data_IF_091321862698
#
_entry.id   IF_091321862698
#
_cell.length_a   1.000
_cell.length_b   1.000
_cell.length_c   1.000
_cell.angle_alpha   90.00
_cell.angle_beta   90.00
_cell.angle_gamma   90.00
#
_symmetry.space_group_name_H-M   'P 1'
#
loop_
_entity.id
_entity.type
_entity.pdbx_description
1 polymer ?
#
# COMPACT_ATOMS: atom_id res chain seq x y z
N UNK A 1 1.69 -5.90 55.07
CA UNK A 1 2.11 -6.65 53.89
C UNK A 1 1.43 -6.63 52.70
N UNK A 2 2.43 -4.91 52.03
CA UNK A 2 1.58 -4.50 50.35
C UNK A 2 2.83 -4.11 50.34
N UNK A 3 3.00 -4.83 49.04
CA UNK A 3 3.74 -4.55 48.10
C UNK A 3 3.76 -5.87 46.68
N UNK A 4 3.93 -5.07 45.81
CA UNK A 4 4.14 -6.26 44.52
C UNK A 4 2.38 -6.03 43.55
N UNK A 5 1.68 -5.20 43.22
CA UNK A 5 1.07 -4.82 41.98
C UNK A 5 2.27 -4.59 41.13
N UNK A 6 3.00 -5.09 40.57
CA UNK A 6 4.05 -4.37 39.44
C UNK A 6 3.35 -4.42 38.42
N UNK A 7 3.17 -2.98 38.21
CA UNK A 7 2.74 -3.00 36.74
C UNK A 7 4.10 -2.22 36.13
N UNK A 8 4.88 -3.24 35.18
CA UNK A 8 6.23 -3.48 34.91
C UNK A 8 6.23 -2.21 33.56
N UNK A 9 6.44 -1.08 34.04
CA UNK A 9 6.01 0.45 33.00
C UNK A 9 7.41 0.31 32.43
N UNK A 10 9.00 -0.42 32.92
CA UNK A 10 10.13 -0.58 32.21
C UNK A 10 10.10 -0.48 30.19
N UNK A 11 10.56 0.37 29.08
CA UNK A 11 10.76 0.60 28.44
C UNK A 11 10.55 -1.15 27.73
N UNK A 12 9.66 -1.35 26.60
CA UNK A 12 9.45 -2.51 25.84
C UNK A 12 10.98 -2.96 25.09
N UNK A 13 11.34 -4.11 25.66
CA UNK A 13 12.74 -5.16 24.46
C UNK A 13 12.37 -5.21 22.95
N UNK A 14 13.03 -4.96 21.88
CA UNK A 14 12.69 -5.06 20.58
C UNK A 14 12.25 -6.43 20.33
N UNK A 15 11.62 -7.61 20.78
CA UNK A 15 11.29 -8.50 20.90
C UNK A 15 9.65 -8.73 21.63
N UNK A 16 9.42 -7.74 22.38
CA UNK A 16 8.13 -7.73 23.23
C UNK A 16 7.34 -6.58 23.02
N UNK A 17 5.83 -6.41 23.35
CA UNK A 17 5.24 -6.00 23.04
C UNK A 17 3.62 -6.20 24.33
N UNK A 18 3.02 -5.05 24.11
CA UNK A 18 1.54 -5.18 24.49
C UNK A 18 0.77 -6.10 24.01
N UNK A 19 0.01 -7.35 24.26
CA UNK A 19 -0.51 -7.65 23.56
C UNK A 19 -2.10 -7.31 23.50
N UNK A 20 -3.03 -7.40 22.79
CA UNK A 20 -4.54 -7.31 23.03
C UNK A 20 -5.32 -7.16 24.55
N UNK A 21 -4.73 -7.76 25.09
CA UNK A 21 -5.32 -7.87 27.32
C UNK A 21 -4.42 -6.83 27.71
N UNK A 22 -3.50 -5.96 27.01
CA UNK A 22 -2.68 -5.30 27.43
C UNK A 22 -1.80 -5.69 28.53
N UNK A 23 -1.40 -7.29 28.30
CA UNK A 23 -0.29 -7.52 28.72
C UNK A 23 1.17 -7.98 28.08
N UNK A 24 2.56 -7.77 28.54
CA UNK A 24 3.92 -7.42 28.14
C UNK A 24 4.04 -9.01 27.96
N UNK A 25 4.11 -9.23 26.41
CA UNK A 25 4.27 -10.76 25.64
C UNK A 25 5.74 -10.66 25.13
N UNK A 26 6.44 -11.83 24.62
CA UNK A 26 7.73 -11.81 23.55
C UNK A 26 7.25 -12.78 22.36
N UNK A 27 7.82 -12.19 21.41
CA UNK A 27 7.45 -12.86 19.82
C UNK A 27 7.35 -14.19 19.95
N UNK A 28 8.22 -14.73 20.39
CA UNK A 28 8.54 -15.85 20.18
C UNK A 28 8.13 -16.81 20.83
N UNK A 29 7.05 -16.27 22.06
CA UNK A 29 6.15 -17.63 22.91
C UNK A 29 4.95 -17.95 21.61
N UNK A 30 5.48 -18.27 20.67
CA UNK A 30 4.09 -18.87 19.75
C UNK A 30 3.86 -20.32 20.70
N UNK A 31 1.98 -19.69 21.06
CA UNK A 31 1.27 -21.20 21.01
C UNK A 31 0.98 -21.28 22.62
N UNK A 32 2.08 -20.71 23.42
CA UNK A 32 1.65 -20.82 25.27
C UNK A 32 0.51 -20.58 25.67
N UNK A 33 -0.64 -19.45 25.13
CA UNK A 33 -2.08 -19.12 25.61
C UNK A 33 -3.16 -19.26 24.50
N UNK A 34 -3.21 -20.16 23.91
CA UNK A 34 -4.41 -19.90 22.89
C UNK A 34 -5.26 -21.41 23.42
N UNK A 35 -5.89 -21.11 24.79
CA UNK A 35 -6.81 -22.26 24.71
C UNK A 35 -8.14 -22.20 23.79
N UNK A 36 -8.00 -21.43 22.92
CA UNK A 36 -9.16 -21.03 21.74
C UNK A 36 -8.15 -22.36 20.35
N UNK A 37 -7.50 -22.14 20.02
CA UNK A 37 -6.64 -22.15 19.06
C UNK A 37 -6.62 -24.25 19.33
N UNK A 38 -6.31 -24.22 20.65
CA UNK A 38 -6.33 -25.53 20.89
C UNK A 38 -7.34 -26.36 20.93
N UNK A 39 -8.75 -25.47 21.31
CA UNK A 39 -10.33 -25.91 21.40
C UNK A 39 -10.54 -26.23 20.33
N UNK A 40 -10.11 -25.32 19.07
CA UNK A 40 -10.42 -25.18 17.51
C UNK A 40 -10.08 -26.44 16.73
N UNK A 41 -8.69 -26.73 17.26
CA UNK A 41 -8.12 -27.66 16.22
C UNK A 41 -8.46 -29.10 17.17
N UNK A 42 -8.76 -29.09 18.33
CA UNK A 42 -9.59 -30.21 18.94
C UNK A 42 -10.93 -30.90 17.90
N UNK A 43 -11.71 -29.82 17.78
CA UNK A 43 -13.06 -30.05 17.14
C UNK A 43 -12.64 -30.39 15.64
N UNK A 44 -12.06 -29.89 15.29
CA UNK A 44 -11.62 -29.81 13.54
C UNK A 44 -11.33 -31.21 13.82
N UNK A 45 -10.46 -32.23 14.88
CA UNK A 45 -9.69 -33.49 14.33
C UNK A 45 -11.05 -34.43 14.82
N UNK A 46 -12.04 -34.39 15.73
CA UNK A 46 -13.31 -34.52 16.45
C UNK A 46 -14.21 -34.47 15.05
N UNK A 47 -14.01 -33.48 14.34
CA UNK A 47 -15.17 -33.83 13.13
C UNK A 47 -16.39 -32.82 13.22
N UNK A 48 -16.20 -32.16 14.34
CA UNK A 48 -16.95 -31.09 14.78
C UNK A 48 -16.91 -29.79 14.41
N UNK A 49 -18.25 -29.22 13.68
CA UNK A 49 -18.14 -27.58 13.28
C UNK A 49 -17.77 -26.90 14.23
N UNK A 50 -16.68 -26.12 13.56
CA UNK A 50 -16.16 -24.58 14.54
C UNK A 50 -16.48 -23.34 14.31
N UNK A 51 -17.03 -22.61 15.39
CA UNK A 51 -17.65 -21.38 15.28
C UNK A 51 -17.18 -20.43 14.25
N UNK A 52 -17.89 -20.09 13.70
CA UNK A 52 -17.07 -18.54 13.24
C UNK A 52 -16.56 -17.73 14.14
N UNK A 53 -17.29 -17.23 15.19
CA UNK A 53 -16.41 -16.73 15.91
C UNK A 53 -15.49 -17.42 16.65
N UNK A 54 -14.99 -18.12 16.87
CA UNK A 54 -14.07 -19.08 17.20
C UNK A 54 -12.66 -18.74 16.51
N UNK A 55 -12.71 -19.07 14.91
CA UNK A 55 -12.17 -18.76 14.01
C UNK A 55 -11.42 -17.07 13.62
N UNK A 56 -12.74 -16.32 13.98
CA UNK A 56 -12.33 -15.05 13.98
C UNK A 56 -11.39 -14.52 15.49
N UNK A 57 -11.61 -15.17 16.73
CA UNK A 57 -10.72 -14.26 17.51
C UNK A 57 -9.74 -15.65 17.33
N UNK A 58 -9.51 -16.96 17.11
CA UNK A 58 -8.10 -17.87 16.46
C UNK A 58 -7.41 -16.22 15.82
N UNK A 59 -7.92 -15.82 14.47
CA UNK A 59 -7.50 -15.24 13.41
C UNK A 59 -6.36 -13.59 13.44
N UNK A 60 -7.63 -13.14 14.75
CA UNK A 60 -6.88 -12.15 15.64
C UNK A 60 -5.90 -12.86 16.02
N UNK A 61 -5.83 -13.38 16.52
CA UNK A 61 -4.94 -13.75 17.76
C UNK A 61 -3.49 -14.44 17.13
N UNK A 62 -3.74 -14.65 16.09
CA UNK A 62 -2.43 -15.26 14.97
C UNK A 62 -2.32 -13.37 13.97
N UNK A 63 -2.96 -12.50 13.80
CA UNK A 63 -2.87 -11.19 13.37
C UNK A 63 -1.94 -10.47 14.50
N UNK A 64 -2.49 -10.37 15.95
CA UNK A 64 -1.73 -9.98 16.95
C UNK A 64 -0.03 -10.59 17.09
N UNK A 65 0.33 -11.67 16.53
CA UNK A 65 1.23 -12.23 16.83
C UNK A 65 2.12 -12.02 15.64
N UNK A 66 1.68 -11.92 14.70
CA UNK A 66 2.66 -11.63 13.22
C UNK A 66 3.61 -10.14 13.44
N UNK A 67 4.37 -10.17 14.11
CA UNK A 67 5.11 -8.83 14.53
C UNK A 67 6.97 -9.27 14.31
N UNK A 68 7.60 -8.31 14.06
CA UNK A 68 9.13 -8.09 13.47
C UNK A 68 9.56 -7.25 14.83
N UNK A 69 10.50 -8.13 15.41
CA UNK A 69 11.69 -7.24 16.27
C UNK A 69 11.98 -5.94 15.64
N UNK A 70 11.69 -4.67 16.84
CA UNK A 70 12.20 -3.48 16.43
C UNK A 70 12.32 -2.70 17.46
N UNK A 71 13.62 -1.89 17.20
CA UNK A 71 13.64 -0.92 18.49
C UNK A 71 13.08 -0.41 18.91
N UNK A 72 12.85 -0.71 20.20
CA UNK A 72 11.58 0.20 21.18
C UNK A 72 9.93 -0.80 20.97
N UNK A 73 10.43 -1.95 20.58
CA UNK A 73 9.05 -2.50 20.87
C UNK A 73 8.71 -3.55 19.60
N UNK A 74 8.30 -4.59 19.57
CA UNK A 74 7.85 -5.60 18.44
C UNK A 74 6.68 -4.78 17.24
N UNK A 75 7.27 -5.02 16.11
CA UNK A 75 5.81 -3.68 15.71
C UNK A 75 4.81 -4.99 14.81
N UNK A 76 4.16 -4.39 15.06
CA UNK A 76 2.59 -5.82 14.21
C UNK A 76 2.56 -5.09 12.34
N UNK A 77 2.78 -6.10 12.12
CA UNK A 77 2.73 -6.86 10.28
C UNK A 77 1.65 -6.81 9.95
N UNK A 78 0.81 -8.09 10.80
CA UNK A 78 -0.77 -7.91 10.24
C UNK A 78 -0.64 -9.49 9.48
N UNK A 79 -1.73 -10.41 9.41
CA UNK A 79 -1.92 -11.33 8.36
C UNK A 79 -2.00 -10.55 6.73
N UNK A 80 -2.58 -9.24 6.49
CA UNK A 80 -2.05 -9.04 5.34
C UNK A 80 -0.97 -8.18 4.93
N UNK A 81 -0.48 -8.23 5.51
CA UNK A 81 0.96 -8.04 5.04
C UNK A 81 2.00 -8.97 5.12
N UNK A 82 1.67 -10.27 5.92
CA UNK A 82 2.50 -11.30 5.95
C UNK A 82 2.58 -12.01 4.55
N UNK A 83 1.33 -12.50 4.10
CA UNK A 83 0.68 -13.23 2.65
C UNK A 83 1.35 -13.03 1.97
N UNK A 84 1.54 -11.85 1.08
CA UNK A 84 2.14 -11.57 -0.11
C UNK A 84 3.78 -12.13 -0.26
N UNK A 85 4.87 -12.22 1.00
CA UNK A 85 6.06 -12.60 1.56
C UNK A 85 5.79 -14.31 1.51
N UNK A 86 4.96 -14.61 1.22
CA UNK A 86 5.24 -16.31 1.58
C UNK A 86 4.03 -16.74 0.40
N UNK A 87 3.14 -15.93 -0.35
CA UNK A 87 2.69 -16.40 -1.89
C UNK A 87 3.11 -16.26 -2.93
N UNK A 88 3.99 -15.09 -2.82
CA UNK A 88 5.09 -14.79 -4.18
C UNK A 88 6.08 -15.82 -4.33
N UNK A 89 6.97 -16.16 -3.16
CA UNK A 89 8.25 -17.32 -3.04
C UNK A 89 7.28 -18.68 -3.99
N UNK A 90 6.40 -19.07 -3.06
CA UNK A 90 5.58 -20.09 -3.19
C UNK A 90 5.32 -20.58 -5.02
N UNK A 91 4.55 -19.03 -5.19
CA UNK A 91 4.43 -19.29 -6.48
C UNK A 91 5.61 -19.48 -7.63
N UNK A 92 6.29 -18.27 -7.76
CA UNK A 92 7.29 -18.50 -8.17
C UNK A 92 8.56 -20.45 -7.99
N UNK A 93 8.60 -20.39 -7.14
CA UNK A 93 9.11 -21.99 -6.63
C UNK A 93 8.15 -23.24 -7.65
N UNK A 94 6.97 -22.71 -7.79
CA UNK A 94 6.02 -23.63 -8.37
C UNK A 94 6.13 -23.57 -9.74
N UNK A 95 6.32 -22.18 -10.17
CA UNK A 95 6.68 -21.74 -11.45
C UNK A 95 8.02 -22.46 -12.55
N UNK A 96 9.20 -22.35 -11.58
CA UNK A 96 10.24 -22.68 -11.93
C UNK A 96 10.44 -24.81 -12.03
N UNK A 97 9.52 -25.53 -11.28
CA UNK A 97 9.27 -26.83 -11.73
C UNK A 97 8.75 -27.28 -12.92
N UNK A 98 8.14 -26.43 -13.57
CA UNK A 98 7.79 -26.72 -15.09
C UNK A 98 6.97 -25.76 -15.74
N UNK A 99 6.79 -25.75 -17.36
CA UNK A 99 6.11 -25.06 -17.62
C UNK A 99 4.08 -24.74 -17.13
N UNK A 100 3.98 -26.50 -16.95
CA UNK A 100 2.71 -26.11 -16.43
C UNK A 100 2.83 -25.70 -15.04
N UNK A 101 3.65 -25.36 -14.40
CA UNK A 101 3.68 -24.79 -12.88
C UNK A 101 3.75 -23.28 -13.27
N UNK A 102 4.32 -22.94 -14.15
CA UNK A 102 4.57 -21.59 -14.58
C UNK A 102 2.96 -21.17 -14.87
N UNK A 103 2.48 -21.61 -15.92
CA UNK A 103 1.28 -21.69 -16.25
C UNK A 103 -0.16 -21.37 -15.40
N UNK A 104 0.14 -22.31 -14.44
CA UNK A 104 -0.67 -22.70 -13.28
C UNK A 104 -0.66 -21.23 -12.17
N UNK A 105 1.07 -20.57 -12.08
CA UNK A 105 1.27 -19.88 -10.80
C UNK A 105 0.41 -18.60 -11.75
N UNK A 106 0.79 -17.93 -13.01
CA UNK A 106 -0.06 -17.27 -14.25
C UNK A 106 -1.80 -17.22 -13.73
N UNK A 107 -2.13 -18.05 -13.77
CA UNK A 107 -3.18 -18.34 -14.06
C UNK A 107 -3.92 -18.30 -12.45
N UNK A 108 -3.34 -18.27 -11.11
CA UNK A 108 -3.58 -17.80 -9.93
C UNK A 108 -3.33 -16.07 -9.77
N UNK A 109 -2.16 -16.18 -10.16
CA UNK A 109 -1.82 -14.83 -9.65
C UNK A 109 -2.62 -13.88 -10.13
N UNK A 110 -2.81 -13.46 -11.19
CA UNK A 110 -3.17 -12.15 -11.64
C UNK A 110 -5.00 -11.73 -11.45
N UNK A 111 -5.99 -13.28 -12.00
CA UNK A 111 -7.88 -12.92 -11.04
C UNK A 111 -7.58 -13.42 -9.62
N UNK A 112 -6.53 -13.80 -9.28
CA UNK A 112 -6.64 -13.78 -7.83
C UNK A 112 -6.48 -12.12 -7.21
N UNK A 113 -5.40 -11.12 -7.68
CA UNK A 113 -4.91 -10.05 -7.59
C UNK A 113 -6.21 -9.60 -7.79
N UNK A 114 -6.42 -9.58 -9.46
CA UNK A 114 -7.71 -8.60 -9.45
C UNK A 114 -9.13 -8.25 -8.43
N UNK A 115 -9.05 -9.88 -8.19
CA UNK A 115 -10.50 -9.95 -7.02
C UNK A 115 -9.75 -9.48 -6.11
N UNK A 116 -8.67 -9.61 -5.52
CA UNK A 116 -8.20 -9.13 -3.89
C UNK A 116 -8.09 -7.17 -4.43
N UNK A 117 -7.91 -7.16 -5.35
CA UNK A 117 -7.34 -5.59 -5.34
C UNK A 117 -9.27 -4.69 -5.61
N UNK A 118 -9.97 -5.66 -6.34
CA UNK A 118 -11.55 -5.14 -6.23
C UNK A 118 -12.11 -5.29 -4.51
N UNK A 119 -12.12 -6.73 -4.20
CA UNK A 119 -13.00 -6.54 -2.69
C UNK A 119 -12.47 -5.89 -1.86
N UNK A 120 -11.22 -5.87 -2.14
CA UNK A 120 -10.64 -4.15 -0.72
C UNK A 120 -10.88 -2.89 -1.51
N UNK A 121 -11.30 -2.78 -2.82
CA UNK A 121 -11.97 -1.12 -2.91
C UNK A 121 -13.28 -1.31 -2.33
N UNK A 122 -14.31 -2.70 -2.42
CA UNK A 122 -15.60 -2.31 -2.32
C UNK A 122 -15.86 -2.10 -0.56
N UNK A 123 -15.22 -3.16 0.25
CA UNK A 123 -14.96 -3.20 1.45
C UNK A 123 -14.81 -1.79 2.49
N UNK A 124 -14.08 -1.15 1.18
CA UNK A 124 -13.75 0.35 2.13
C UNK A 124 -12.60 0.53 3.52
N UNK A 125 -12.17 -0.73 3.88
CA UNK A 125 -11.18 -1.25 4.80
C UNK A 125 -10.32 -0.67 4.27
N UNK A 126 -9.42 -0.29 5.30
CA UNK A 126 -7.89 -0.05 5.60
C UNK A 126 -7.11 -1.74 5.51
N UNK A 127 -6.27 -2.16 4.75
CA UNK A 127 -5.05 -3.12 4.48
C UNK A 127 -4.29 -2.99 3.67
N UNK A 128 -3.33 -3.72 4.58
CA UNK A 128 -1.89 -3.33 4.68
C UNK A 128 -1.08 -4.29 3.20
N UNK A 129 -2.23 -5.24 2.94
CA UNK A 129 -2.25 -6.29 1.61
C UNK A 129 -1.67 -5.74 0.09
N UNK A 130 -2.19 -5.12 -0.33
CA UNK A 130 -1.64 -4.24 -1.76
C UNK A 130 -0.56 -3.52 -1.48
N UNK A 131 -0.12 -2.91 -0.46
CA UNK A 131 1.27 -2.21 -0.17
C UNK A 131 1.96 -3.29 0.22
N UNK A 132 1.91 -4.54 0.93
CA UNK A 132 2.93 -5.58 1.69
C UNK A 132 3.48 -6.30 -0.31
N UNK A 133 2.59 -6.74 -1.03
CA UNK A 133 2.30 -7.25 -1.94
C UNK A 133 3.54 -6.73 -3.17
N UNK A 134 3.13 -5.47 -3.38
CA UNK A 134 4.08 -4.22 -3.70
C UNK A 134 5.53 -4.92 -3.81
N UNK A 135 5.39 -4.35 -1.83
CA UNK A 135 7.01 -5.35 -1.55
C UNK A 135 7.29 -6.10 -1.76
N UNK A 136 6.92 -6.81 -1.69
CA UNK A 136 7.67 -8.23 -1.87
C UNK A 136 7.49 -8.69 -3.66
N UNK A 137 7.22 -8.07 -4.10
CA UNK A 137 7.01 -8.38 -5.48
C UNK A 137 8.80 -6.93 -6.36
N UNK A 138 8.66 -5.99 -5.89
CA UNK A 138 10.08 -5.33 -6.01
C UNK A 138 11.10 -5.95 -4.83
N UNK A 139 10.89 -6.61 -4.24
CA UNK A 139 12.00 -7.33 -3.73
C UNK A 139 12.54 -8.52 -4.52
N UNK A 140 11.41 -9.45 -4.78
CA UNK A 140 11.87 -10.33 -5.58
C UNK A 140 11.88 -10.38 -7.26
N UNK A 141 11.75 -9.23 -7.51
CA UNK A 141 12.06 -8.74 -9.19
C UNK A 141 13.55 -8.36 -8.79
N UNK A 142 14.09 -7.40 -8.03
CA UNK A 142 15.03 -6.40 -7.71
C UNK A 142 15.97 -8.44 -7.60
N UNK A 143 15.90 -9.15 -6.42
CA UNK A 143 16.68 -10.13 -6.49
C UNK A 143 16.92 -10.67 -7.45
N UNK A 144 15.71 -11.28 -8.46
CA UNK A 144 16.02 -12.43 -9.44
C UNK A 144 17.12 -11.66 -11.02
N UNK A 145 17.03 -10.26 -10.58
CA UNK A 145 17.53 -9.28 -11.53
C UNK A 145 18.67 -9.06 -11.13
N UNK A 146 19.27 -9.12 -10.15
CA UNK A 146 20.76 -9.06 -9.20
C UNK A 146 21.22 -10.72 -9.45
N UNK A 147 20.77 -11.53 -8.95
CA UNK A 147 21.24 -13.01 -9.33
C UNK A 147 21.66 -13.27 -10.23
N UNK A 148 21.36 -12.57 -11.89
CA UNK A 148 21.20 -13.23 -12.92
C UNK A 148 22.08 -11.98 -13.46
N UNK A 149 22.32 -10.65 -13.12
CA UNK A 149 22.76 -9.75 -13.41
C UNK A 149 24.64 -10.46 -13.43
N UNK A 150 24.75 -10.65 -12.18
CA UNK A 150 26.36 -11.60 -11.48
C UNK A 150 25.90 -12.57 -13.08
N UNK A 151 25.49 -13.73 -12.96
CA UNK A 151 25.83 -14.63 -14.23
C UNK A 151 26.00 -14.15 -15.58
N UNK A 152 25.62 -13.39 -15.92
CA UNK A 152 26.03 -12.42 -17.48
C UNK A 152 27.25 -11.78 -17.24
N UNK A 153 28.01 -11.02 -16.10
CA UNK A 153 29.29 -10.13 -16.26
C UNK A 153 29.14 -8.76 -16.50
N UNK A 154 27.23 -8.54 -15.90
CA UNK A 154 27.45 -6.87 -16.38
C UNK A 154 28.12 -6.50 -15.40
N UNK A 155 28.67 -5.01 -15.37
CA UNK A 155 29.98 -4.63 -14.76
C UNK A 155 28.85 -3.64 -13.44
N UNK A 156 29.47 -3.49 -12.24
CA UNK A 156 29.00 -2.70 -11.04
C UNK A 156 28.28 -1.25 -11.60
N UNK A 157 28.65 -1.08 -12.58
CA UNK A 157 28.44 0.51 -13.21
C UNK A 157 27.18 0.19 -13.75
N UNK A 158 26.79 -0.82 -14.31
CA UNK A 158 25.69 -1.25 -15.07
C UNK A 158 24.62 -1.64 -14.08
N UNK A 159 25.09 -2.41 -13.32
CA UNK A 159 23.77 -2.79 -12.21
C UNK A 159 23.25 -1.23 -11.20
N UNK A 160 24.38 -0.45 -11.30
CA UNK A 160 24.11 0.86 -10.50
C UNK A 160 22.73 1.73 -11.31
N UNK A 161 22.56 1.47 -12.50
CA UNK A 161 21.85 2.49 -13.39
C UNK A 161 20.35 1.84 -13.23
N UNK A 162 20.66 0.48 -13.53
CA UNK A 162 18.92 -0.31 -13.42
C UNK A 162 18.40 -0.11 -12.23
N UNK A 163 19.18 -0.22 -11.01
CA UNK A 163 18.64 0.44 -9.82
C UNK A 163 18.27 2.10 -9.03
N UNK A 164 18.32 2.78 -10.21
CA UNK A 164 17.61 4.59 -9.64
C UNK A 164 16.51 4.49 -9.67
N UNK A 165 16.04 4.01 -11.25
CA UNK A 165 14.83 4.21 -10.81
C UNK A 165 13.61 3.73 -9.83
N UNK A 166 14.13 2.17 -9.32
CA UNK A 166 13.53 1.81 -8.36
C UNK A 166 13.69 2.54 -6.73
N UNK A 167 15.21 3.02 -6.72
CA UNK A 167 15.13 4.01 -5.43
C UNK A 167 15.00 5.05 -5.68
N UNK A 168 14.60 5.48 -6.60
CA UNK A 168 13.38 7.21 -6.76
C UNK A 168 12.26 6.77 -6.40
N UNK A 169 11.85 5.76 -6.79
CA UNK A 169 10.29 5.42 -6.51
C UNK A 169 10.33 5.43 -5.13
N UNK A 170 11.30 4.29 -4.37
CA UNK A 170 10.83 4.40 -3.02
C UNK A 170 11.07 5.45 -2.18
N UNK A 171 12.00 6.21 -2.81
CA UNK A 171 12.34 7.62 -2.09
C UNK A 171 10.90 8.56 -1.98
N UNK A 172 9.93 8.33 -3.12
CA UNK A 172 9.00 9.02 -3.41
C UNK A 172 7.86 8.30 -2.98
N UNK A 173 7.79 7.43 -2.62
CA UNK A 173 7.17 6.42 -1.61
C UNK A 173 6.77 6.82 -0.15
N UNK A 174 7.95 7.00 0.97
CA UNK A 174 8.43 7.53 1.27
C UNK A 174 7.87 9.04 1.78
N UNK A 175 8.22 9.68 1.06
CA UNK A 175 7.69 10.94 0.77
C UNK A 175 6.63 10.84 0.69
N UNK A 176 5.54 10.10 -0.31
CA UNK A 176 3.92 10.09 0.06
C UNK A 176 3.52 9.47 1.54
N UNK A 177 4.03 9.05 1.90
CA UNK A 177 3.57 8.52 2.88
C UNK A 177 4.06 9.13 4.25
N UNK A 178 5.21 9.52 4.54
CA UNK A 178 5.52 10.71 5.57
C UNK A 178 4.70 12.44 4.86
N UNK A 179 4.27 12.37 4.09
CA UNK A 179 3.28 13.78 3.70
C UNK A 179 2.21 13.90 4.58
N UNK A 180 2.07 14.72 5.58
CA UNK A 180 1.15 15.01 6.50
C UNK A 180 -0.49 14.67 5.69
N UNK A 181 -1.45 14.98 6.03
CA UNK A 181 -2.78 15.10 5.58
C UNK A 181 -2.95 16.71 5.28
N UNK A 182 -2.49 17.36 5.89
CA UNK A 182 -2.19 18.87 6.52
C UNK A 182 -2.60 19.70 5.24
N UNK A 183 -2.63 21.20 5.43
CA UNK A 183 -3.16 22.42 4.43
C UNK A 183 -1.46 22.79 4.19
N UNK A 184 -0.61 22.46 4.62
CA UNK A 184 0.79 23.29 5.24
C UNK A 184 1.98 23.71 3.65
N UNK A 185 1.90 24.56 3.60
CA UNK A 185 3.25 24.68 2.53
C UNK A 185 2.28 24.22 1.39
N UNK A 186 1.14 24.05 0.85
CA UNK A 186 0.02 24.24 0.02
C UNK A 186 0.20 25.62 -0.90
N UNK A 187 0.49 25.91 -1.97
CA UNK A 187 0.65 26.89 -2.93
C UNK A 187 -0.89 27.93 -2.82
N UNK A 188 -1.80 26.47 -2.92
CA UNK A 188 -2.95 27.54 -3.28
C UNK A 188 -3.89 27.02 -2.31
N UNK A 189 -4.25 27.01 -0.75
CA UNK A 189 -4.42 26.21 -0.06
C UNK A 189 -6.04 26.89 -0.43
N UNK A 190 -6.37 28.09 -0.60
CA UNK A 190 -7.73 28.28 -0.66
C UNK A 190 -8.94 27.24 -1.78
N UNK A 191 -7.90 27.35 -2.64
CA UNK A 191 -8.63 26.77 -4.03
C UNK A 191 -8.55 25.35 -3.92
N UNK A 192 -7.52 24.51 -3.04
CA UNK A 192 -7.21 23.18 -2.19
C UNK A 192 -8.09 22.82 -1.42
N UNK A 193 -8.80 23.53 -0.35
CA UNK A 193 -9.52 23.70 0.23
C UNK A 193 -11.13 23.51 -0.14
N UNK A 194 -11.37 24.09 -0.60
CA UNK A 194 -12.77 24.36 -1.78
C UNK A 194 -12.95 22.76 -2.39
N UNK A 195 -12.16 22.12 -3.24
CA UNK A 195 -11.72 20.83 -3.63
C UNK A 195 -11.72 19.75 -2.25
N UNK A 196 -12.16 20.63 -0.98
CA UNK A 196 -11.36 18.90 0.04
C UNK A 196 -12.49 18.46 0.58
N UNK A 197 -12.03 17.03 0.84
CA UNK A 197 -13.32 15.97 0.95
C UNK A 197 -12.54 14.76 2.11
N UNK A 198 -13.73 14.59 3.04
CA UNK A 198 -13.41 13.30 3.75
C UNK A 198 -13.16 12.30 3.43
N UNK A 199 -11.62 11.53 3.72
CA UNK A 199 -11.39 10.22 3.30
C UNK A 199 -12.13 9.31 4.00
N UNK A 200 -12.53 8.33 3.51
CA UNK A 200 -13.86 7.40 4.11
C UNK A 200 -12.83 6.18 5.05
N UNK A 201 -11.78 6.09 4.48
CA UNK A 201 -11.02 5.03 4.72
C UNK A 201 -10.24 5.84 5.99
N UNK A 202 -9.94 6.73 6.58
CA UNK A 202 -8.91 7.31 7.35
C UNK A 202 -10.20 8.53 8.26
N UNK A 203 -10.79 8.54 7.78
CA UNK A 203 -11.76 9.76 8.40
C UNK A 203 -11.49 11.26 8.48
N UNK A 204 -10.15 11.69 7.45
CA UNK A 204 -9.75 12.54 7.49
C UNK A 204 -9.80 13.80 6.98
N UNK A 205 -9.98 15.26 6.61
CA UNK A 205 -10.18 16.20 5.38
C UNK A 205 -8.81 16.06 4.78
N UNK A 206 -9.39 15.97 3.40
CA UNK A 206 -7.75 15.93 2.39
C UNK A 206 -8.06 17.14 1.63
N UNK A 207 -7.23 17.90 1.53
CA UNK A 207 -7.49 19.21 0.93
C UNK A 207 -6.92 18.63 -0.80
N UNK A 208 -7.80 18.58 -1.73
CA UNK A 208 -7.61 18.35 -2.96
C UNK A 208 -7.69 16.70 -3.05
N UNK A 209 -8.60 16.63 -2.45
CA UNK A 209 -8.85 14.83 -2.25
C UNK A 209 -8.89 14.36 -4.02
N UNK A 210 -7.77 12.93 -4.04
CA UNK A 210 -7.97 12.88 -5.28
C UNK A 210 -8.65 11.30 -5.12
N UNK A 211 -7.87 10.11 -4.21
CA UNK A 211 -8.41 8.46 -3.91
C UNK A 211 -7.97 8.31 -3.05
N UNK A 212 -8.20 7.61 -1.83
CA UNK A 212 -7.27 6.32 -1.15
C UNK A 212 -6.61 5.25 -2.27
N UNK A 213 -4.97 5.55 -2.14
CA UNK A 213 -4.55 4.48 -2.55
C UNK A 213 -4.19 3.27 -2.00
N UNK A 214 -4.58 1.99 -1.95
CA UNK A 214 -4.80 0.95 -1.10
C UNK A 214 -2.98 0.37 -1.21
N UNK A 215 -2.49 0.58 -2.57
CA UNK A 215 -1.00 0.63 -2.76
C UNK A 215 0.18 1.37 -2.01
N UNK A 216 -0.30 2.20 -1.31
CA UNK A 216 0.60 3.25 -0.50
C UNK A 216 0.50 3.11 0.63
N UNK A 217 -0.66 2.87 0.87
CA UNK A 217 -1.74 2.81 2.22
C UNK A 217 -1.90 4.37 2.73
N UNK A 218 -2.37 5.01 2.05
CA UNK A 218 -2.44 6.46 2.29
C UNK A 218 -3.07 6.88 1.14
N UNK A 219 -4.15 8.19 2.03
CA UNK A 219 -4.72 9.15 1.02
C UNK A 219 -3.92 10.38 -0.28
N UNK A 220 -4.17 10.30 -1.28
CA UNK A 220 -3.98 11.17 -1.99
C UNK A 220 -4.39 12.38 -1.85
N UNK A 221 -3.63 13.54 -2.02
CA UNK A 221 -4.31 15.00 -2.18
C UNK A 221 -3.66 16.04 -2.36
N UNK A 222 -3.27 17.39 -2.03
CA UNK A 222 -2.53 18.41 -2.31
C UNK A 222 -0.96 18.30 -2.02
N UNK A 223 -1.00 17.72 -0.49
CA UNK A 223 0.50 17.42 -0.06
C UNK A 223 1.14 16.36 -0.68
N UNK A 224 0.48 15.52 -1.71
CA UNK A 224 1.40 14.28 -2.00
C UNK A 224 1.26 14.35 -3.51
N UNK A 225 0.22 14.35 -4.01
CA UNK A 225 -0.06 13.98 -5.40
C UNK A 225 0.78 13.96 -6.54
N UNK A 226 1.75 15.25 -6.48
CA UNK A 226 3.04 15.15 -7.64
C UNK A 226 3.74 14.17 -7.34
N UNK A 227 4.46 13.69 -5.69
CA UNK A 227 5.05 12.64 -5.41
C UNK A 227 4.71 11.38 -5.58
N UNK A 228 3.21 11.09 -6.07
CA UNK A 228 2.71 9.91 -6.15
C UNK A 228 2.70 9.61 -7.64
N UNK A 229 2.59 10.45 -8.69
CA UNK A 229 2.86 10.82 -10.07
C UNK A 229 4.47 10.55 -10.34
N UNK A 230 4.97 11.28 -9.84
CA UNK A 230 6.43 10.81 -9.92
C UNK A 230 7.05 9.50 -9.47
N UNK A 231 6.52 8.62 -8.07
CA UNK A 231 6.34 7.36 -7.77
C UNK A 231 5.28 6.54 -8.79
N UNK A 232 4.42 6.33 -9.47
CA UNK A 232 4.10 5.65 -10.28
C UNK A 232 5.15 5.14 -11.60
N UNK A 233 5.41 7.11 -11.99
CA UNK A 233 6.62 6.91 -13.39
C UNK A 233 7.82 6.32 -12.97
N UNK A 234 8.51 6.60 -12.11
CA UNK A 234 9.59 5.70 -11.24
C UNK A 234 9.29 4.20 -11.35
N UNK A 235 8.47 3.97 -10.65
CA UNK A 235 7.70 2.55 -10.81
C UNK A 235 7.35 1.99 -11.91
N UNK A 236 6.96 2.26 -12.95
CA UNK A 236 6.62 2.15 -14.60
C UNK A 236 8.08 2.02 -14.84
N UNK A 237 8.84 2.70 -14.86
CA UNK A 237 10.54 2.66 -15.62
C UNK A 237 11.09 1.65 -14.71
N UNK A 238 11.05 1.46 -13.60
CA UNK A 238 11.43 0.51 -12.62
C UNK A 238 11.09 -1.42 -13.52
N UNK A 239 9.71 -1.05 -13.24
CA UNK A 239 9.00 -2.42 -13.98
C UNK A 239 9.43 -2.93 -15.23
N UNK A 240 9.46 -1.85 -16.39
CA UNK A 240 9.85 -2.15 -17.59
C UNK A 240 11.54 -2.79 -17.53
N UNK A 241 12.54 -1.96 -16.96
CA UNK A 241 13.80 -1.94 -16.68
C UNK A 241 14.03 -3.36 -15.92
N UNK A 242 13.64 -3.92 -14.95
CA UNK A 242 13.51 -5.09 -14.56
C UNK A 242 13.35 -6.04 -15.69
N UNK A 243 12.03 -6.27 -16.02
CA UNK A 243 11.79 -7.08 -17.08
C UNK A 243 12.56 -7.22 -18.35
N UNK A 244 13.07 -5.98 -18.60
CA UNK A 244 13.65 -5.93 -20.10
C UNK A 244 15.28 -6.82 -19.44
N UNK A 245 15.98 -6.54 -18.51
CA UNK A 245 17.39 -7.08 -17.93
C UNK A 245 17.27 -8.43 -17.78
N UNK A 246 15.90 -9.04 -17.28
CA UNK A 246 15.35 -10.55 -17.12
C UNK A 246 15.64 -11.09 -18.62
N UNK A 247 15.20 -10.45 -19.42
CA UNK A 247 14.60 -10.69 -20.97
C UNK A 247 16.16 -11.28 -21.30
N UNK A 248 16.98 -9.97 -21.25
CA UNK A 248 18.07 -9.74 -21.88
C UNK A 248 19.05 -10.84 -21.12
N UNK A 249 19.10 -11.29 -20.78
CA UNK A 249 19.51 -12.13 -19.15
C UNK A 249 19.54 -13.44 -19.23
N UNK A 250 18.02 -14.12 -19.86
CA UNK A 250 17.81 -15.53 -20.54
C UNK A 250 18.41 -15.45 -21.79
N UNK A 251 18.65 -14.96 -22.33
CA UNK A 251 18.53 -14.59 -23.91
C UNK A 251 20.45 -14.92 -23.70
N UNK A 252 20.94 -14.26 -23.28
CA UNK A 252 22.46 -13.95 -23.23
C UNK A 252 23.02 -15.43 -22.32
N UNK A 253 22.08 -16.28 -22.00
CA UNK A 253 22.44 -17.58 -20.88
C UNK A 253 22.61 -18.43 -21.95
N UNK A 254 21.94 -18.29 -23.10
CA UNK A 254 21.34 -19.00 -24.24
C UNK A 254 22.55 -18.89 -25.50
N UNK A 255 22.67 -17.87 -25.49
CA UNK A 255 23.75 -17.53 -26.38
C UNK A 255 25.65 -18.14 -26.25
N UNK A 256 25.85 -18.13 -25.04
CA UNK A 256 27.28 -18.67 -24.66
C UNK A 256 27.23 -19.70 -24.88
N UNK A 257 25.97 -20.30 -24.91
CA UNK A 257 26.16 -21.93 -25.92
C UNK A 257 25.85 -22.52 -26.66
N UNK A 258 27.22 -21.63 -27.76
CA UNK A 258 27.36 -21.71 -29.15
C UNK A 258 25.84 -21.91 -29.79
N UNK A 259 24.67 -21.31 -29.22
CA UNK A 259 23.33 -22.41 -30.01
C UNK A 259 22.45 -20.69 -30.50
N UNK A 260 21.17 -21.17 -31.98
CA UNK A 260 20.72 -19.38 -32.12
C UNK A 260 19.62 -19.76 -30.80
N UNK A 261 19.38 -18.11 -30.83
CA UNK A 261 18.36 -17.96 -29.45
C UNK A 261 17.40 -18.64 -29.76
N UNK A 262 16.88 -19.69 -28.52
CA UNK A 262 16.06 -20.92 -28.87
C UNK A 262 14.96 -19.87 -28.69
N UNK A 263 13.71 -20.22 -29.86
CA UNK A 263 12.46 -19.57 -29.93
C UNK A 263 11.70 -19.72 -28.21
N UNK A 264 10.44 -19.12 -27.86
CA UNK A 264 9.72 -19.24 -27.09
C UNK A 264 9.43 -20.70 -26.69
N UNK A 265 9.19 -21.36 -27.51
CA UNK A 265 8.25 -22.66 -26.75
C UNK A 265 9.81 -23.50 -26.92
N UNK A 266 10.92 -23.64 -26.90
CA UNK A 266 11.72 -24.26 -26.49
C UNK A 266 12.46 -23.52 -25.30
N UNK A 267 12.16 -22.45 -24.94
CA UNK A 267 12.49 -21.53 -23.21
C UNK A 267 12.07 -22.40 -22.73
N UNK A 268 10.70 -22.48 -22.45
CA UNK A 268 9.07 -23.01 -21.82
C UNK A 268 9.82 -24.29 -21.63
N UNK A 269 10.21 -25.07 -22.54
CA UNK A 269 10.68 -26.97 -22.47
C UNK A 269 11.94 -27.13 -21.56
N UNK A 270 13.02 -26.15 -21.30
CA UNK A 270 14.64 -26.17 -20.46
C UNK A 270 13.53 -25.36 -19.16
N UNK A 271 14.21 -25.89 -18.25
CA UNK A 271 14.12 -26.08 -16.54
C UNK A 271 14.63 -25.07 -16.29
N UNK A 272 15.72 -24.41 -16.66
CA UNK A 272 16.54 -23.46 -15.82
C UNK A 272 16.11 -22.25 -15.81
N UNK A 273 14.55 -21.92 -16.50
CA UNK A 273 14.68 -20.34 -16.98
C UNK A 273 12.95 -19.83 -16.70
N UNK A 274 12.15 -20.89 -15.90
CA UNK A 274 10.45 -20.67 -15.91
C UNK A 274 10.75 -19.03 -14.85
N UNK A 275 11.17 -19.27 -13.73
CA UNK A 275 11.25 -18.51 -12.71
C UNK A 275 11.43 -16.90 -13.31
N UNK A 276 12.91 -16.98 -14.09
CA UNK A 276 12.87 -15.47 -14.93
C UNK A 276 12.18 -15.27 -15.90
N UNK A 277 11.34 -16.10 -16.57
CA UNK A 277 10.46 -16.15 -17.47
C UNK A 277 8.93 -15.33 -17.13
N UNK A 278 8.72 -16.13 -15.57
CA UNK A 278 7.81 -15.34 -15.24
C UNK A 278 7.51 -14.10 -14.25
N UNK A 279 8.81 -13.99 -13.74
CA UNK A 279 9.60 -12.78 -13.33
C UNK A 279 9.19 -11.57 -14.59
N UNK A 280 9.51 -11.61 -15.34
CA UNK A 280 9.65 -10.87 -16.50
C UNK A 280 8.55 -11.01 -17.34
N UNK A 281 7.66 -11.82 -17.15
CA UNK A 281 6.03 -11.31 -17.82
C UNK A 281 5.14 -10.48 -16.75
N UNK A 282 5.30 -10.74 -15.36
CA UNK A 282 5.30 -9.73 -14.56
C UNK A 282 4.64 -8.47 -14.59
N UNK A 283 6.46 -8.50 -14.46
CA UNK A 283 7.03 -6.91 -14.31
C UNK A 283 6.06 -5.89 -15.81
N UNK A 284 6.22 -6.63 -16.68
CA UNK A 284 5.54 -6.44 -18.14
C UNK A 284 4.31 -6.28 -17.86
N UNK A 285 3.52 -6.83 -17.05
CA UNK A 285 2.01 -6.86 -17.01
C UNK A 285 1.72 -5.79 -16.27
N UNK A 286 2.79 -5.78 -15.09
CA UNK A 286 2.97 -4.09 -13.96
C UNK A 286 2.88 -2.85 -14.98
N UNK A 287 3.83 -2.69 -15.38
CA UNK A 287 4.01 -1.73 -15.97
C UNK A 287 2.85 -1.47 -17.37
N UNK A 288 2.36 -2.64 -17.94
CA UNK A 288 0.70 -2.08 -18.58
C UNK A 288 -0.09 -1.53 -17.76
N UNK A 289 -0.33 -1.96 -16.47
CA UNK A 289 -0.91 -1.44 -15.46
C UNK A 289 -0.96 -0.60 -15.37
N UNK A 290 0.66 -0.41 -14.95
CA UNK A 290 1.01 1.24 -14.42
C UNK A 290 1.07 2.25 -15.33
N UNK A 291 1.11 1.81 -16.59
CA UNK A 291 1.33 2.80 -18.02
C UNK A 291 -0.39 3.11 -18.50
N UNK A 292 -1.50 2.53 -18.44
CA UNK A 292 -2.84 2.77 -17.96
C UNK A 292 -3.44 3.89 -17.03
N UNK A 293 -2.76 3.53 -15.59
CA UNK A 293 -3.33 4.63 -14.51
C UNK A 293 -2.38 5.46 -14.39
N UNK A 294 -1.18 6.03 -15.26
CA UNK A 294 -0.49 6.60 -15.27
C UNK A 294 -1.27 7.83 -16.47
N UNK A 295 -1.45 7.08 -17.89
CA UNK A 295 -2.59 7.89 -18.81
C UNK A 295 -3.72 8.33 -18.22
N UNK A 296 -4.32 7.66 -17.43
CA UNK A 296 -5.35 8.28 -16.47
C UNK A 296 -5.22 9.35 -15.90
N UNK A 297 -4.17 8.82 -15.15
CA UNK A 297 -4.32 10.23 -14.24
C UNK A 297 -3.93 11.27 -14.64
N UNK A 298 -2.82 11.25 -15.71
CA UNK A 298 -2.34 12.44 -16.27
C UNK A 298 -3.62 12.95 -17.57
N UNK A 299 -4.97 12.08 -17.94
CA UNK A 299 -5.73 12.91 -18.71
C UNK A 299 -6.62 14.04 -18.00
N UNK A 300 -6.94 13.07 -16.42
CA UNK A 300 -7.43 13.77 -15.55
C UNK A 300 -7.16 15.36 -15.33
N UNK A 301 -5.72 15.07 -14.69
CA UNK A 301 -5.09 16.43 -14.23
C UNK A 301 -5.19 17.33 -15.40
N UNK A 302 -4.41 16.78 -16.64
CA UNK A 302 -3.99 18.24 -17.69
C UNK A 302 -4.92 18.17 -19.09
N UNK A 303 -5.97 17.17 -19.21
CA UNK A 303 -6.50 17.53 -19.78
C UNK A 303 -8.47 18.31 -19.28
N UNK A 304 -8.44 17.49 -18.43
CA UNK A 304 -9.85 17.96 -17.19
C UNK A 304 -9.59 18.85 -16.43
N UNK A 305 -8.64 18.72 -15.61
CA UNK A 305 -8.32 19.96 -14.49
C UNK A 305 -8.91 19.05 -13.36
N UNK A 306 -9.05 17.92 -13.06
CA UNK A 306 -10.07 17.31 -12.12
C UNK A 306 -9.15 16.31 -11.51
N UNK A 307 -9.94 16.10 -10.32
CA UNK A 307 -9.36 14.70 -9.37
C UNK A 307 -10.13 13.30 -9.72
N UNK A 308 -9.28 12.37 -9.25
CA UNK A 308 -9.93 11.21 -9.85
C UNK A 308 -11.48 11.13 -8.89
N UNK A 309 -11.79 11.64 -7.37
CA UNK A 309 -12.80 11.86 -7.16
C UNK A 309 -13.72 12.63 -7.40
N UNK A 310 -13.03 13.47 -8.00
CA UNK A 310 -14.21 14.90 -8.66
C UNK A 310 -14.74 14.15 -9.90
N UNK A 311 -14.05 13.38 -10.96
CA UNK A 311 -14.17 12.95 -11.84
C UNK A 311 -15.22 11.74 -12.01
N UNK A 312 -15.01 10.79 -10.64
CA UNK A 312 -16.49 9.83 -10.42
C UNK A 312 -17.77 10.38 -9.64
N UNK A 313 -17.87 11.84 -8.79
CA UNK A 313 -18.66 12.28 -8.52
C UNK A 313 -19.72 13.54 -9.31
N UNK A 314 -18.81 13.30 -10.81
CA UNK A 314 -18.91 14.84 -11.39
C UNK A 314 -20.95 14.97 -11.18
N UNK A 315 -21.67 14.08 -11.57
CA UNK A 315 -22.89 14.44 -11.66
C UNK A 315 -23.01 15.16 -10.04
N UNK A 316 -22.24 14.78 -9.27
CA UNK A 316 -23.36 14.59 -7.63
C UNK A 316 -22.47 15.98 -7.33
N UNK A 317 -21.51 16.50 -8.27
CA UNK A 317 -21.02 17.94 -7.60
C UNK A 317 -21.40 19.52 -8.03
N UNK A 318 -22.57 20.07 -8.05
CA UNK A 318 -22.94 21.03 -8.34
C UNK A 318 -22.29 21.91 -9.20
N UNK A 319 -21.24 22.20 -7.87
CA UNK A 319 -20.20 23.26 -8.33
C UNK A 319 -19.04 23.44 -9.02
N UNK A 320 -19.04 21.62 -9.73
CA UNK A 320 -18.35 21.22 -10.98
C UNK A 320 -19.09 21.00 -12.03
N UNK A 321 -20.30 21.35 -12.08
CA UNK A 321 -21.50 21.65 -13.04
C UNK A 321 -20.99 22.89 -14.03
N UNK A 322 -20.92 22.80 -14.93
CA UNK A 322 -20.74 23.84 -15.68
C UNK A 322 -19.55 24.26 -15.94
N UNK A 323 -18.54 24.22 -15.22
CA UNK A 323 -17.01 24.52 -15.21
C UNK A 323 -16.66 24.81 -16.62
N UNK A 324 -16.31 26.08 -17.14
CA UNK A 324 -15.41 26.01 -17.97
C UNK A 324 -14.24 25.25 -17.69
N UNK A 325 -13.80 24.58 -18.71
CA UNK A 325 -12.62 23.80 -19.56
C UNK A 325 -10.84 25.03 -19.32
N UNK A 326 -10.48 24.92 -18.02
CA UNK A 326 -8.93 25.59 -18.73
C UNK A 326 -8.08 25.02 -20.01
N UNK A 327 -7.13 25.55 -20.35
CA UNK A 327 -6.33 24.94 -21.42
C UNK A 327 -5.47 23.97 -20.59
N UNK A 328 -5.45 23.10 -21.56
CA UNK A 328 -4.18 22.10 -20.85
C UNK A 328 -2.89 22.78 -20.41
N UNK A 329 -2.23 23.63 -20.71
CA UNK A 329 -1.21 24.72 -20.55
C UNK A 329 -1.56 24.84 -19.39
N UNK A 330 -2.60 25.68 -18.68
CA UNK A 330 -2.66 26.50 -17.17
C UNK A 330 -3.06 24.83 -16.18
N UNK A 331 -3.67 23.78 -16.72
CA UNK A 331 -3.95 22.86 -16.47
C UNK A 331 -2.31 22.53 -15.76
N UNK A 332 -1.81 22.09 -16.74
CA UNK A 332 -0.40 21.60 -16.23
C UNK A 332 0.56 22.29 -15.38
N UNK A 333 0.65 23.85 -15.22
CA UNK A 333 1.11 24.72 -14.82
C UNK A 333 0.30 24.65 -13.42
N UNK A 334 -0.75 24.55 -12.95
CA UNK A 334 -1.42 24.68 -11.67
C UNK A 334 -1.41 23.29 -10.73
N UNK A 335 -1.05 22.11 -11.84
CA UNK A 335 -0.17 21.09 -11.10
C UNK A 335 0.90 21.19 -10.74
N UNK A 336 2.07 21.53 -11.59
CA UNK A 336 2.82 21.71 -11.11
C UNK A 336 3.16 23.11 -10.34
N UNK A 337 2.65 23.90 -10.09
CA UNK A 337 3.04 25.24 -9.19
C UNK A 337 2.47 25.19 -8.20
N UNK A 338 2.66 24.17 -7.37
CA UNK A 338 1.48 23.41 -5.98
C UNK A 338 2.29 23.99 -4.63
N UNK A 339 3.56 24.50 -4.71
CA UNK A 339 4.55 24.89 -3.74
C UNK A 339 4.84 26.14 -3.55
N UNK A 340 4.13 27.00 -2.33
CA UNK A 340 4.51 27.92 -1.75
C UNK A 340 5.63 28.28 -1.05
N UNK A 341 6.63 29.58 -0.98
CA UNK A 341 7.41 29.25 0.11
C UNK A 341 6.78 29.78 1.41
N UNK A 342 7.07 29.10 2.67
CA UNK A 342 6.60 29.13 3.82
C UNK A 342 5.97 30.58 4.26
N UNK A 343 7.15 31.61 4.04
CA UNK A 343 7.07 32.87 4.59
C UNK A 343 6.01 34.14 3.96
N UNK A 344 5.37 33.12 3.13
CA UNK A 344 3.63 33.94 2.22
C UNK A 344 2.43 33.90 2.73
N UNK A 345 2.21 33.39 3.79
CA UNK A 345 0.87 33.16 4.19
C UNK A 345 -0.23 34.22 4.00
N UNK A 346 -0.96 34.04 3.13
CA UNK A 346 -2.18 35.18 3.27
C UNK A 346 -3.58 35.45 4.59
N UNK A 347 -4.11 36.08 4.49
CA UNK A 347 -5.28 35.88 5.32
C UNK A 347 -6.01 35.42 5.00
N UNK A 348 -5.90 35.05 3.65
CA UNK A 348 -7.14 34.08 2.99
C UNK A 348 -7.05 32.62 3.09
N UNK A 349 -5.45 32.20 3.67
CA UNK A 349 -5.05 30.55 4.40
C UNK A 349 -5.28 30.84 5.78
N UNK A 350 -5.82 31.75 6.81
CA UNK A 350 -6.65 31.89 7.55
C UNK A 350 -8.04 31.18 7.58
N UNK A 351 -8.26 32.16 6.82
CA UNK A 351 -9.83 31.53 6.72
C UNK A 351 -9.93 30.04 5.94
N UNK A 352 -9.31 29.85 5.59
CA UNK A 352 -9.48 28.26 4.53
C UNK A 352 -8.91 27.12 5.57
N UNK A 353 -7.92 27.33 6.70
CA UNK A 353 -7.66 26.26 7.33
C UNK A 353 -8.62 26.41 8.83
N UNK A 354 -9.31 27.46 8.78
CA UNK A 354 -10.57 27.46 9.43
C UNK A 354 -11.80 26.70 8.76
N UNK A 355 -11.97 27.11 8.25
CA UNK A 355 -13.17 26.27 6.56
C UNK A 355 -12.70 24.70 7.13
N UNK A 356 -11.53 23.98 6.65
CA UNK A 356 -11.26 22.80 7.23
C UNK A 356 -11.01 22.26 8.37
N UNK A 357 -10.77 23.08 9.32
CA UNK A 357 -11.28 22.60 10.85
C UNK A 357 -12.51 22.42 11.30
N UNK A 358 -13.33 23.30 10.38
CA UNK A 358 -14.84 23.33 10.82
C UNK A 358 -15.49 22.39 9.73
N UNK A 359 -15.09 21.63 8.66
CA UNK A 359 -15.09 20.72 8.00
C UNK A 359 -14.65 18.74 8.84
N UNK A 360 -13.55 19.54 9.83
CA UNK A 360 -13.36 18.44 10.24
C UNK A 360 -14.19 18.27 11.72
N UNK A 361 -14.56 19.26 12.23
CA UNK A 361 -15.46 19.05 13.84
C UNK A 361 -16.90 19.20 13.52
N UNK A 362 -17.23 19.44 12.48
CA UNK A 362 -18.82 19.27 12.05
C UNK A 362 -19.31 17.84 12.22
N UNK A 363 -18.86 16.96 12.62
CA UNK A 363 -18.84 15.00 12.92
C UNK A 363 -19.45 14.95 14.56
N UNK A 364 -19.52 15.72 15.28
CA UNK A 364 -19.39 15.81 16.62
C UNK A 364 -21.19 16.45 17.23
N UNK A 365 -21.51 17.12 16.18
CA UNK A 365 -22.79 17.54 16.72
C UNK A 365 -24.11 16.43 16.00
N UNK A 366 -23.72 15.43 15.05
CA UNK A 366 -25.05 14.94 14.43
C UNK A 366 -25.43 13.35 15.26
N UNK A 367 -24.50 13.31 16.57
CA UNK A 367 -24.71 11.31 17.07
C UNK A 367 -25.20 11.77 18.55
N UNK A 368 -26.10 12.71 19.02
CA UNK A 368 -26.46 11.97 20.33
C UNK A 368 -27.77 13.12 21.07
N UNK A 369 -29.23 12.75 20.51
CA UNK A 369 -30.11 12.98 21.12
C UNK A 369 -30.86 11.79 21.32
N UNK A 370 -30.45 10.99 22.43
CA UNK A 370 -31.02 10.51 23.45
C UNK A 370 -30.47 9.14 24.12
N UNK A 371 -30.61 10.01 25.43
CA UNK A 371 -30.59 9.51 26.68
C UNK A 371 -30.53 10.20 28.08
N UNK A 372 -31.48 10.53 28.78
CA UNK A 372 -32.03 10.77 30.28
C UNK A 372 -30.83 11.23 31.13
N UNK A 373 -31.68 12.90 31.34
CA UNK A 373 -31.46 13.52 32.50
C UNK A 373 -32.07 12.76 33.32
N UNK A 374 -30.45 12.66 34.48
CA UNK A 374 -31.01 12.23 36.03
C UNK A 374 -30.61 13.68 36.64
N UNK A 375 -31.59 14.15 37.65
CA UNK A 375 -31.28 14.96 38.90
C UNK A 375 -30.30 15.06 39.60
N UNK A 376 -29.49 16.45 39.69
CA UNK A 376 -28.51 16.58 40.81
C UNK A 376 -29.14 16.51 42.14
N UNK A 377 -28.71 15.76 43.24
CA UNK A 377 -29.47 15.80 44.63
C UNK A 377 -27.90 16.56 45.28
N UNK A 378 -28.21 17.78 45.75
CA UNK A 378 -27.43 18.59 46.21
C UNK A 378 -27.82 18.08 47.89
N UNK A 379 -27.03 18.13 49.02
CA UNK A 379 -27.30 18.04 50.31
C UNK A 379 -26.10 17.72 50.78
N UNK A 380 -25.58 18.83 51.27
CA UNK A 380 -24.73 18.87 52.95
C UNK A 380 -25.61 19.73 53.69
N UNK A 381 -25.63 19.61 55.01
CA UNK A 381 -24.27 19.20 56.08
C UNK A 381 -24.04 17.89 55.93
#
# INVERSE_FOLDING_TARGET
MEDRMGTNHGPLCCCEYMNRRAERVHVLQLCCACEEFDMAADMLVRGETVDTGACRSVLAEIDDRLRIPMLGGAYHIGIGASLPWIIMPILLLTASVSARGLALSALALLPCMIYAHVALLRMHARSSFLYSWMMASLTLLASNAVLKSDQIGLTVGSASFHSLPLLGALCLLGHCRAAPPSAEGVADLAAACERATRCPIFGEVIPRYDHYCGWIDRPIGSANHRAYIGFIVLLLIASVDFGVVLLHALHATHATVHQPPLPLGDMLQSNHSHSFLASAAYAFAVAAALSALVAHQLSLIIWHGLTAHEARHLERLPRLRGRRRRPMRENMRAFLDQTKPICTWRRSDRTATRHLSHLAGGSDADGSHHASSLPASATTP
#
